data_IF_451348187491
#
_entry.id   IF_451348187491
#
_cell.length_a   1.000
_cell.length_b   1.000
_cell.length_c   1.000
_cell.angle_alpha   90.00
_cell.angle_beta   90.00
_cell.angle_gamma   90.00
#
_symmetry.space_group_name_H-M   'P 1'
#
loop_
_entity.id
_entity.type
_entity.pdbx_description
1 polymer ?
#
# COMPACT_ATOMS: atom_id res chain seq x y z
N UNK A 1 17.36 -6.17 -8.46
CA UNK A 1 16.34 -7.21 -7.60
C UNK A 1 16.32 -6.81 -6.35
N UNK A 2 17.33 -6.43 -5.49
CA UNK A 2 16.94 -5.95 -4.07
C UNK A 2 16.22 -4.70 -4.23
N UNK A 3 16.80 -3.54 -4.55
CA UNK A 3 16.37 -2.47 -4.44
C UNK A 3 14.76 -2.14 -4.88
N UNK A 4 14.27 -3.22 -5.73
CA UNK A 4 12.67 -3.29 -6.61
C UNK A 4 11.99 -4.36 -5.19
N UNK A 5 12.77 -5.00 -4.95
CA UNK A 5 11.82 -5.98 -3.57
C UNK A 5 12.01 -5.35 -2.26
N UNK A 6 12.70 -3.90 -2.13
CA UNK A 6 12.90 -2.80 -1.15
C UNK A 6 11.67 -2.53 -1.30
N UNK A 7 11.25 -1.56 -2.52
CA UNK A 7 10.68 -0.82 -2.52
C UNK A 7 8.85 -1.29 -2.84
N UNK A 8 9.08 -2.69 -3.30
CA UNK A 8 7.75 -3.44 -3.15
C UNK A 8 7.23 -3.52 -1.67
N UNK A 9 8.20 -4.12 -0.53
CA UNK A 9 7.88 -4.31 0.46
C UNK A 9 7.70 -3.19 1.26
N UNK A 10 8.13 -1.90 0.46
CA UNK A 10 8.16 -0.28 1.48
C UNK A 10 6.51 -0.19 1.11
N UNK A 11 5.82 -0.22 0.08
CA UNK A 11 4.70 0.15 -0.41
C UNK A 11 3.61 -0.83 0.49
N UNK A 12 3.66 -2.33 0.80
CA UNK A 12 3.31 -2.98 1.71
C UNK A 12 3.34 -2.43 2.97
N UNK A 13 3.80 -2.16 3.25
CA UNK A 13 4.51 -1.66 4.89
C UNK A 13 3.24 -0.10 4.84
N UNK A 14 3.47 0.50 3.83
CA UNK A 14 2.64 1.56 3.89
C UNK A 14 0.72 1.53 3.94
N UNK A 15 0.72 0.73 2.94
CA UNK A 15 -0.43 0.56 2.82
C UNK A 15 -0.99 -0.69 4.42
N UNK A 16 -0.41 -1.09 5.32
CA UNK A 16 -0.84 -1.69 5.72
C UNK A 16 -1.16 -0.81 6.96
N UNK A 17 0.01 0.46 7.21
CA UNK A 17 0.52 1.21 8.30
C UNK A 17 -0.43 2.19 8.34
N UNK A 18 -1.29 2.73 7.08
CA UNK A 18 -2.22 3.82 6.50
C UNK A 18 -3.54 3.11 6.82
N UNK A 19 -3.92 1.65 6.14
CA UNK A 19 -5.39 1.54 6.31
C UNK A 19 -5.63 1.05 7.70
N UNK A 20 -4.51 0.39 8.68
CA UNK A 20 -5.24 -0.29 10.03
C UNK A 20 -5.26 1.07 10.98
N UNK A 21 -4.88 2.36 10.56
CA UNK A 21 -4.96 3.33 11.40
C UNK A 21 -5.94 3.92 11.51
N UNK A 22 -6.58 4.01 12.73
CA UNK A 22 -7.96 4.64 12.83
C UNK A 22 -7.46 6.00 13.27
N UNK A 23 -6.38 6.76 13.53
CA UNK A 23 -6.02 8.24 14.13
C UNK A 23 -5.28 9.03 13.41
N UNK A 24 -5.07 8.70 12.37
CA UNK A 24 -3.91 9.75 11.66
C UNK A 24 -2.48 8.53 11.07
N UNK A 25 -1.80 8.76 9.96
CA UNK A 25 -1.03 8.67 9.18
C UNK A 25 0.18 9.40 9.48
N UNK A 26 1.63 9.32 9.87
CA UNK A 26 2.54 10.10 10.15
C UNK A 26 4.09 9.95 9.24
N UNK A 27 3.56 10.76 7.85
CA UNK A 27 5.58 10.49 7.46
C UNK A 27 6.05 11.83 8.07
N UNK A 28 7.62 11.13 8.03
CA UNK A 28 8.38 11.67 8.71
C UNK A 28 9.25 11.53 7.62
N UNK A 29 9.60 13.34 7.04
CA UNK A 29 10.81 13.53 6.52
C UNK A 29 11.23 12.90 5.34
N UNK A 30 10.83 12.64 4.51
CA UNK A 30 10.97 11.87 2.58
C UNK A 30 10.97 10.24 3.26
N UNK A 31 10.41 10.07 4.14
CA UNK A 31 9.97 8.75 4.29
C UNK A 31 8.87 8.42 2.71
N UNK A 32 8.13 8.93 2.58
CA UNK A 32 7.14 9.38 1.36
C UNK A 32 7.88 8.95 0.26
N UNK A 33 8.65 9.10 0.32
CA UNK A 33 9.77 8.36 -1.52
C UNK A 33 11.07 7.72 -0.64
N UNK A 34 11.79 7.43 0.25
CA UNK A 34 12.19 6.74 0.75
C UNK A 34 13.86 7.14 0.73
N UNK A 35 14.10 8.42 1.31
CA UNK A 35 15.05 9.60 1.15
C UNK A 35 16.07 8.95 1.87
N UNK A 36 17.47 8.66 1.48
CA UNK A 36 18.50 7.52 1.51
C UNK A 36 19.13 8.14 2.85
N UNK A 37 19.33 9.42 3.04
CA UNK A 37 20.23 10.34 3.72
C UNK A 37 19.52 9.97 5.14
N UNK A 38 20.70 9.75 6.02
CA UNK A 38 20.27 9.76 7.48
C UNK A 38 19.91 11.59 7.58
N UNK A 39 18.81 11.53 8.95
CA UNK A 39 18.73 12.87 9.29
C UNK A 39 19.34 13.71 11.08
N UNK A 40 20.00 14.19 10.71
CA UNK A 40 20.85 14.85 12.05
C UNK A 40 20.34 16.25 12.18
N UNK A 41 19.31 16.89 13.11
CA UNK A 41 18.89 17.98 13.33
C UNK A 41 20.66 18.62 14.17
N UNK A 42 20.19 20.06 14.49
CA UNK A 42 21.28 20.53 14.92
C UNK A 42 21.53 20.14 16.30
N UNK A 43 22.36 19.96 16.43
CA UNK A 43 22.22 19.97 17.86
C UNK A 43 24.30 19.85 18.15
N UNK A 44 25.09 19.89 19.76
CA UNK A 44 26.04 20.30 20.14
C UNK A 44 27.26 19.47 19.39
N UNK A 45 26.81 17.66 19.39
CA UNK A 45 27.64 16.89 18.73
C UNK A 45 27.62 17.01 17.42
N UNK A 46 27.11 17.57 16.60
CA UNK A 46 27.25 18.07 14.75
C UNK A 46 27.56 19.20 15.12
N UNK A 47 28.08 20.41 16.00
CA UNK A 47 28.52 21.54 15.68
C UNK A 47 27.15 22.65 15.14
N UNK A 48 26.09 22.04 15.55
CA UNK A 48 24.84 22.79 15.28
C UNK A 48 24.71 22.93 13.70
N UNK A 49 24.47 21.84 13.05
CA UNK A 49 25.18 21.50 11.40
C UNK A 49 23.33 21.63 11.02
N UNK A 50 23.48 21.96 9.76
CA UNK A 50 22.05 21.91 9.29
C UNK A 50 22.03 21.09 8.32
N UNK A 51 23.35 20.17 7.78
CA UNK A 51 23.57 19.68 6.40
C UNK A 51 23.08 18.45 6.39
N UNK A 52 22.55 17.88 7.62
CA UNK A 52 21.47 16.80 7.54
C UNK A 52 19.74 16.86 7.63
N UNK A 53 19.82 17.94 8.05
CA UNK A 53 18.74 18.53 7.94
C UNK A 53 17.58 18.75 7.67
N UNK A 54 17.89 18.08 5.93
CA UNK A 54 17.35 18.54 5.03
C UNK A 54 16.87 17.43 4.10
N UNK A 55 16.00 17.75 3.22
CA UNK A 55 15.04 16.84 1.92
C UNK A 55 15.67 17.14 0.86
N UNK A 56 16.41 16.38 0.02
CA UNK A 56 16.83 15.96 -1.58
C UNK A 56 15.45 15.65 -2.39
N UNK A 57 14.58 16.48 -2.72
CA UNK A 57 13.35 16.60 -3.27
C UNK A 57 13.76 16.18 -5.13
N UNK A 58 15.30 16.94 -5.20
CA UNK A 58 15.71 16.62 -7.10
C UNK A 58 15.76 14.90 -7.09
N UNK A 59 16.05 14.25 -5.62
CA UNK A 59 16.11 12.64 -5.95
C UNK A 59 14.78 11.94 -6.08
N UNK A 60 13.66 12.95 -5.47
CA UNK A 60 12.29 12.01 -6.21
C UNK A 60 11.81 12.49 -7.49
N UNK A 61 12.13 13.67 -7.92
CA UNK A 61 11.94 14.25 -9.10
C UNK A 61 12.93 13.87 -10.24
N UNK A 62 13.69 13.48 -9.78
CA UNK A 62 14.94 13.06 -10.77
C UNK A 62 13.83 11.84 -11.33
N UNK A 63 13.40 11.62 -13.07
CA UNK A 63 12.70 10.49 -13.63
C UNK A 63 13.69 9.07 -14.04
N UNK A 64 15.09 9.41 -13.86
CA UNK A 64 16.07 8.62 -13.82
C UNK A 64 16.08 7.06 -12.57
N UNK A 65 15.45 7.65 -11.34
CA UNK A 65 15.72 7.09 -10.20
C UNK A 65 14.16 6.70 -9.70
N UNK A 66 14.41 5.63 -8.84
CA UNK A 66 13.16 4.97 -8.78
C UNK A 66 12.58 5.67 -7.41
N UNK A 67 13.08 6.99 -6.95
CA UNK A 67 12.75 7.31 -5.41
C UNK A 67 11.33 7.75 -6.00
N UNK A 68 10.80 8.50 -7.49
CA UNK A 68 9.47 8.85 -7.37
C UNK A 68 8.08 7.84 -7.73
N UNK A 69 8.52 6.37 -7.71
CA UNK A 69 7.95 5.42 -7.75
C UNK A 69 6.98 5.14 -6.44
N UNK A 70 8.02 5.18 -5.28
CA UNK A 70 7.57 5.83 -3.86
C UNK A 70 6.61 6.77 -3.44
N UNK A 71 6.87 7.99 -4.13
CA UNK A 71 6.94 9.37 -3.57
C UNK A 71 5.19 9.08 -4.36
N UNK A 72 4.96 8.68 -5.67
CA UNK A 72 3.70 8.75 -6.12
C UNK A 72 2.88 7.58 -5.88
N UNK A 73 3.53 6.64 -5.30
CA UNK A 73 2.20 5.52 -4.67
C UNK A 73 2.20 6.36 -3.23
N UNK A 74 2.89 6.91 -2.77
CA UNK A 74 2.65 7.45 -0.98
C UNK A 74 1.52 8.69 -1.30
N UNK A 75 1.63 9.15 -2.52
CA UNK A 75 0.68 10.68 -2.50
C UNK A 75 -0.87 9.93 -3.35
N UNK A 76 -0.92 8.82 -3.81
CA UNK A 76 -1.79 8.67 -4.17
C UNK A 76 -2.80 7.69 -2.90
N UNK A 77 -1.88 6.94 -2.37
CA UNK A 77 -2.41 6.48 -0.84
C UNK A 77 -2.76 7.78 -0.23
N UNK A 78 -2.28 8.61 -0.05
CA UNK A 78 -2.79 9.72 0.77
C UNK A 78 -4.06 10.16 0.49
N UNK A 79 -4.44 10.46 -0.81
CA UNK A 79 -5.90 11.12 -1.56
C UNK A 79 -6.88 9.78 -1.10
N UNK A 80 -6.61 8.45 -1.57
CA UNK A 80 -7.59 7.51 -1.14
C UNK A 80 -7.97 7.30 -0.24
N UNK A 81 -7.08 7.44 1.29
CA UNK A 81 -7.11 7.33 2.70
C UNK A 81 -8.24 8.65 2.85
N UNK A 82 -7.92 9.62 2.67
CA UNK A 82 -8.99 10.97 2.99
C UNK A 82 -10.12 11.27 2.32
N UNK A 83 -10.69 9.83 1.78
CA UNK A 83 -11.91 9.36 1.55
C UNK A 83 -12.86 8.66 2.11
N UNK A 84 -11.53 7.64 3.30
CA UNK A 84 -12.47 7.34 4.36
C UNK A 84 -12.89 7.77 5.82
N UNK A 85 -13.88 7.91 5.75
CA UNK A 85 -14.72 8.39 6.58
C UNK A 85 -14.93 7.36 8.26
N UNK A 86 -15.05 6.17 7.95
CA UNK A 86 -15.08 5.41 9.04
C UNK A 86 -13.93 4.99 9.30
N UNK A 87 -13.53 5.00 10.42
CA UNK A 87 -12.28 4.30 11.73
C UNK A 87 -12.15 3.22 11.75
N UNK A 88 -13.26 2.42 11.63
CA UNK A 88 -13.52 0.92 12.08
C UNK A 88 -12.95 -0.38 10.87
N UNK A 89 -12.32 -1.05 11.93
CA UNK A 89 -11.80 -2.09 10.73
C UNK A 89 -12.28 -3.27 10.88
N UNK A 90 -13.13 -3.92 9.51
CA UNK A 90 -14.03 -5.15 9.56
C UNK A 90 -13.60 -5.95 8.78
N UNK A 91 -13.68 -7.49 8.78
CA UNK A 91 -13.32 -8.15 8.30
C UNK A 91 -11.85 -8.39 8.41
N UNK A 92 -11.12 -8.25 9.52
CA UNK A 92 -9.90 -8.56 9.65
C UNK A 92 -9.72 -10.33 9.13
N UNK A 93 -8.89 -10.46 8.00
CA UNK A 93 -8.36 -11.89 8.14
C UNK A 93 -6.65 -11.41 8.06
N UNK A 94 -5.95 -12.95 8.86
CA UNK A 94 -4.79 -12.69 8.54
C UNK A 94 -4.28 -14.52 8.39
N UNK A 95 -4.01 -14.83 7.36
CA UNK A 95 -3.98 -15.78 6.96
C UNK A 95 -2.16 -16.04 6.62
N UNK A 96 -1.76 -16.63 7.71
CA UNK A 96 -0.27 -16.53 8.39
C UNK A 96 0.71 -17.19 7.17
N UNK A 97 -0.13 -19.13 6.98
CA UNK A 97 0.12 -19.67 6.21
C UNK A 97 0.54 -19.28 4.42
N UNK A 98 -0.77 -18.47 4.14
CA UNK A 98 -0.56 -17.31 2.86
C UNK A 98 0.18 -16.70 2.72
N UNK A 99 0.65 -15.68 3.66
CA UNK A 99 1.45 -14.42 3.78
C UNK A 99 0.38 -13.37 4.00
N UNK A 100 -0.83 -13.41 3.40
CA UNK A 100 -2.10 -12.35 3.27
C UNK A 100 -2.70 -11.60 4.69
N UNK A 101 -2.66 -10.91 4.51
CA UNK A 101 -3.61 -10.26 5.37
C UNK A 101 -4.68 -8.74 4.66
N UNK A 102 -5.69 -9.56 4.87
CA UNK A 102 -7.11 -8.23 4.19
C UNK A 102 -7.90 -7.79 5.55
N UNK A 103 -8.39 -6.91 5.06
CA UNK A 103 -9.22 -5.97 5.86
C UNK A 103 -10.31 -5.07 5.45
N UNK A 104 -11.56 -4.79 5.65
CA UNK A 104 -12.21 -3.87 5.08
C UNK A 104 -11.83 -2.03 6.37
N UNK A 105 -12.30 -1.03 5.24
CA UNK A 105 -12.01 0.33 6.40
C UNK A 105 -12.81 1.13 5.14
N UNK A 106 -14.71 1.12 6.13
CA UNK A 106 -14.97 2.12 5.03
C UNK A 106 -15.85 1.44 3.81
N UNK A 107 -15.81 2.24 2.81
CA UNK A 107 -16.00 1.24 1.66
C UNK A 107 -14.81 0.78 0.87
N UNK A 108 -13.50 0.58 1.54
CA UNK A 108 -12.04 0.12 1.23
C UNK A 108 -11.91 -1.15 1.80
N UNK A 109 -11.49 -2.23 0.95
CA UNK A 109 -10.93 -3.41 0.92
C UNK A 109 -9.93 -3.61 0.40
N UNK A 110 -8.90 -4.08 1.66
CA UNK A 110 -7.09 -4.27 1.45
C UNK A 110 -7.34 -5.56 1.56
N UNK A 111 -6.22 -5.95 0.66
CA UNK A 111 -5.75 -7.08 0.30
C UNK A 111 -4.00 -6.71 0.01
N UNK A 112 -3.60 -7.91 0.92
CA UNK A 112 -1.76 -7.76 1.21
C UNK A 112 -1.70 -8.78 0.81
N UNK A 113 0.08 -9.13 0.09
CA UNK A 113 0.31 -10.31 0.35
C UNK A 113 2.01 -10.09 0.01
N UNK A 114 2.01 -10.86 1.03
CA UNK A 114 3.27 -10.27 1.80
C UNK A 114 5.12 -11.56 1.06
N UNK A 115 3.82 -12.57 0.49
CA UNK A 115 4.79 -13.48 -0.09
C UNK A 115 5.91 -13.31 -1.20
N UNK A 116 7.07 -13.75 -0.95
CA UNK A 116 8.11 -13.16 -1.46
C UNK A 116 8.21 -13.78 -2.89
N UNK A 117 6.95 -14.82 -3.02
CA UNK A 117 7.46 -15.85 -4.72
C UNK A 117 5.75 -16.14 -4.82
N UNK A 118 4.82 -15.93 -4.00
CA UNK A 118 3.68 -17.26 -4.08
C UNK A 118 2.81 -15.87 -4.78
N UNK A 119 2.26 -16.53 -5.96
CA UNK A 119 0.79 -15.26 -6.30
C UNK A 119 -0.28 -16.48 -6.45
N UNK A 120 -1.32 -15.44 -6.21
CA UNK A 120 -2.73 -16.27 -6.12
C UNK A 120 -3.70 -16.18 -7.20
N UNK A 121 -4.07 -17.06 -7.73
CA UNK A 121 -5.22 -17.20 -8.75
C UNK A 121 -6.42 -17.18 -8.04
N UNK A 122 -7.77 -16.31 -8.08
CA UNK A 122 -9.09 -16.73 -7.37
C UNK A 122 -9.11 -16.92 -6.35
N UNK A 123 -8.12 -15.70 -5.20
CA UNK A 123 -7.83 -16.08 -3.63
C UNK A 123 -9.19 -15.46 -3.27
N UNK A 124 -9.42 -15.80 -2.16
CA UNK A 124 -10.81 -15.70 -1.45
C UNK A 124 -10.70 -14.91 -0.65
N UNK A 125 -11.17 -13.61 -0.33
CA UNK A 125 -11.40 -12.56 0.80
C UNK A 125 -12.24 -12.19 1.13
N UNK A 126 -12.83 -12.06 2.71
CA UNK A 126 -13.86 -11.78 2.93
C UNK A 126 -14.58 -10.46 2.80
N UNK A 127 -15.70 -10.19 2.66
CA UNK A 127 -15.86 -9.10 2.30
C UNK A 127 -17.38 -8.43 2.24
N UNK A 128 -18.07 -7.31 2.55
CA UNK A 128 -19.24 -7.28 2.88
C UNK A 128 -19.83 -7.49 1.30
N UNK A 129 -21.20 -7.89 1.24
CA UNK A 129 -21.65 -7.79 0.34
C UNK A 129 -21.53 -6.80 -1.32
N UNK A 130 -21.62 -6.98 -2.40
CA UNK A 130 -21.42 -5.72 -3.10
C UNK A 130 -20.96 -5.98 -4.60
N UNK A 131 -20.51 -5.22 -5.28
CA UNK A 131 -19.72 -4.78 -6.39
C UNK A 131 -18.38 -3.98 -6.08
N UNK A 132 -17.00 -4.13 -6.55
CA UNK A 132 -16.03 -3.65 -6.17
C UNK A 132 -15.25 -2.88 -7.54
N UNK A 133 -14.51 -2.58 -7.51
CA UNK A 133 -13.28 -2.09 -8.60
C UNK A 133 -11.56 -1.78 -8.18
N UNK A 134 -10.95 -1.62 -8.74
CA UNK A 134 -9.21 -1.36 -8.23
C UNK A 134 -9.46 -0.10 -8.11
N UNK A 135 -9.10 0.83 -6.05
CA UNK A 135 -8.96 2.10 -6.03
C UNK A 135 -7.30 1.86 -5.71
N UNK A 136 -6.39 1.11 -5.64
CA UNK A 136 -5.11 1.56 -5.30
C UNK A 136 -4.69 -0.20 -5.79
N UNK A 137 -3.39 -0.67 -6.80
CA UNK A 137 -2.31 -1.40 -6.38
C UNK A 137 -1.12 -1.10 -6.87
N UNK A 138 -0.51 -1.75 -5.61
CA UNK A 138 1.34 -1.46 -5.92
C UNK A 138 2.32 -2.46 -6.07
N UNK A 139 1.31 -2.65 -7.34
CA UNK A 139 2.08 -3.68 -8.61
C UNK A 139 1.56 -2.71 -9.76
N UNK A 140 0.65 -1.91 -10.18
CA UNK A 140 0.75 -0.35 -11.39
C UNK A 140 2.16 0.16 -11.39
N UNK A 141 2.00 -0.35 -12.73
CA UNK A 141 3.69 0.43 -13.81
C UNK A 141 3.62 1.32 -13.30
N UNK A 142 2.78 2.56 -13.24
CA UNK A 142 3.21 3.90 -12.58
C UNK A 142 4.00 4.20 -10.77
N UNK A 143 3.89 3.10 -10.15
CA UNK A 143 4.52 2.97 -8.91
C UNK A 143 5.72 2.27 -9.34
N UNK A 144 6.01 1.67 -10.14
CA UNK A 144 7.69 0.65 -10.69
C UNK A 144 7.18 -0.95 -10.68
N UNK A 145 5.79 -1.08 -10.30
CA UNK A 145 5.32 -2.73 -10.72
C UNK A 145 5.21 -3.17 -11.62
N UNK A 146 4.17 -4.24 -11.98
CA UNK A 146 4.26 -5.16 -13.33
C UNK A 146 3.27 -5.22 -14.15
N UNK A 147 2.40 -4.32 -13.83
CA UNK A 147 0.65 -4.34 -14.38
C UNK A 147 -0.08 -5.62 -14.14
N UNK A 148 0.55 -6.40 -13.14
CA UNK A 148 -0.49 -7.82 -13.33
C UNK A 148 -1.78 -7.50 -13.25
N UNK A 149 -2.23 -6.65 -12.43
CA UNK A 149 -3.72 -5.96 -12.13
C UNK A 149 -4.18 -5.15 -12.99
N UNK A 150 -5.38 -6.06 -13.74
CA UNK A 150 -6.34 -4.91 -14.61
C UNK A 150 -7.19 -3.74 -13.76
N UNK A 151 -6.36 -2.33 -14.01
CA UNK A 151 -7.03 -1.20 -13.10
C UNK A 151 -8.70 -1.06 -13.55
N UNK A 152 -9.23 -1.29 -14.42
CA UNK A 152 -10.61 -1.30 -14.68
C UNK A 152 -11.66 -2.54 -14.37
N UNK A 153 -10.96 -3.70 -13.97
CA UNK A 153 -11.57 -4.87 -13.55
C UNK A 153 -12.49 -4.70 -12.49
N UNK A 154 -13.92 -5.14 -12.51
CA UNK A 154 -14.94 -5.09 -11.85
C UNK A 154 -15.15 -6.70 -10.83
N UNK A 155 -15.11 -6.29 -9.62
CA UNK A 155 -15.36 -7.91 -8.98
C UNK A 155 -16.49 -7.83 -8.33
N UNK A 156 -17.07 -9.01 -8.24
CA UNK A 156 -18.20 -9.12 -7.42
C UNK A 156 -18.38 -10.18 -6.23
N UNK A 157 -19.06 -9.82 -5.16
CA UNK A 157 -18.62 -10.61 -4.09
C UNK A 157 -19.73 -12.12 -4.24
N UNK A 158 -19.33 -13.09 -3.87
CA UNK A 158 -20.54 -14.46 -3.79
C UNK A 158 -20.60 -14.99 -2.81
N UNK A 159 -21.63 -15.78 -2.38
CA UNK A 159 -21.64 -16.43 -0.80
C UNK A 159 -21.03 -17.29 -0.72
N UNK A 160 -20.09 -17.35 0.67
CA UNK A 160 -19.43 -18.44 1.16
C UNK A 160 -19.68 -18.65 2.52
N UNK A 161 -18.74 -19.84 3.06
CA UNK A 161 -18.99 -20.57 4.14
C UNK A 161 -19.60 -19.96 5.70
N UNK A 162 -18.87 -18.72 5.50
CA UNK A 162 -18.88 -17.60 6.66
C UNK A 162 -19.14 -16.07 6.07
N UNK A 163 -19.69 -15.61 5.33
CA UNK A 163 -19.95 -14.56 4.78
C UNK A 163 -19.61 -14.46 2.97
N UNK A 164 -19.92 -13.02 2.77
CA UNK A 164 -19.95 -13.30 1.16
C UNK A 164 -18.29 -12.75 1.36
N UNK A 165 -17.59 -13.18 -0.12
CA UNK A 165 -16.20 -13.15 0.18
C UNK A 165 -16.19 -12.46 -1.79
N UNK A 166 -14.88 -11.91 -2.02
CA UNK A 166 -14.67 -11.82 -3.22
C UNK A 166 -13.17 -12.16 -3.85
N UNK A 167 -13.56 -12.68 -5.10
CA UNK A 167 -12.27 -13.18 -5.42
C UNK A 167 -11.12 -12.32 -6.08
N UNK A 168 -10.41 -12.39 -6.17
CA UNK A 168 -8.92 -11.85 -6.68
C UNK A 168 -7.87 -12.46 -7.38
N UNK A 169 -6.86 -12.09 -8.64
CA UNK A 169 -5.58 -12.51 -8.51
C UNK A 169 -4.73 -11.57 -7.70
N UNK A 170 -4.06 -12.15 -6.49
CA UNK A 170 -3.01 -11.54 -5.78
C UNK A 170 -1.83 -11.63 -5.76
N UNK A 171 -0.92 -10.80 -6.85
CA UNK A 171 0.45 -11.08 -7.13
C UNK A 171 1.27 -11.30 -5.77
N UNK A 172 2.43 -11.89 -5.90
CA UNK A 172 3.25 -11.83 -4.79
C UNK A 172 4.10 -10.34 -4.56
N UNK A 173 4.48 -9.79 -3.24
CA UNK A 173 4.68 -8.93 -2.55
C UNK A 173 3.62 -7.59 -3.32
N UNK A 174 2.22 -7.96 -3.30
CA UNK A 174 1.89 -6.72 -3.98
C UNK A 174 0.31 -6.36 -2.78
N UNK A 175 0.07 -5.48 -2.77
CA UNK A 175 -1.31 -4.98 -2.22
C UNK A 175 -2.07 -4.33 -3.34
N UNK A 176 -3.46 -4.86 -3.10
CA UNK A 176 -4.32 -4.38 -3.85
C UNK A 176 -5.77 -3.38 -2.84
N UNK A 177 -6.20 -2.65 -3.29
CA UNK A 177 -7.44 -1.79 -2.81
C UNK A 177 -8.32 -1.85 -3.74
N UNK A 178 -9.39 -2.67 -3.25
CA UNK A 178 -10.88 -2.25 -3.76
C UNK A 178 -11.85 -1.17 -3.22
N UNK A 179 -12.28 -0.73 -3.90
CA UNK A 179 -13.07 -0.07 -3.54
C UNK A 179 -14.67 -0.38 -3.82
N UNK A 180 -15.71 -0.66 -2.24
CA UNK A 180 -17.02 -1.15 -2.92
C UNK A 180 -17.73 0.10 -3.86
N UNK A 181 -18.62 -0.38 -4.57
CA UNK A 181 -19.56 0.70 -5.24
C UNK A 181 -20.90 0.94 -5.62
N UNK A 182 -21.33 -0.55 -4.45
CA UNK A 182 -22.72 -0.39 -4.42
C UNK A 182 -22.84 -0.88 -2.84
#
# INVERSE_FOLDING_TARGET
>A
LTVERGIALHKLIRLLTAGLHGGGYLNFMGNEFGHPEWIDFPRQGNHWSFKHARRQWSLRDNGFLKYQWLGEFDANLMKLIKTVNDPGIHYLTIRQHDHVVSFMRGDLLFIINFSPDQSWTDYDVPAAAGSYRVALSSDDQQFGGHGQVQQDQRYFTAPGPHGDNVRVYLPARSGLVLRRID
#
